data_IF_327836814862
#
_entry.id   IF_327836814862
#
_cell.length_a   1.000
_cell.length_b   1.000
_cell.length_c   1.000
_cell.angle_alpha   90.00
_cell.angle_beta   90.00
_cell.angle_gamma   90.00
#
_symmetry.space_group_name_H-M   'P 1'
#
loop_
_entity.id
_entity.type
_entity.pdbx_description
1 polymer ?
#
# COMPACT_ATOMS: atom_id res chain seq x y z
N UNK A 1 -24.15 2.90 1.47
CA UNK A 1 -23.28 2.99 0.63
C UNK A 1 -23.86 4.48 -0.38
N UNK A 2 -24.85 5.23 0.68
CA UNK A 2 -25.31 6.31 -0.66
C UNK A 2 -25.09 7.62 0.15
N UNK A 3 -23.48 7.61 1.00
CA UNK A 3 -23.62 9.05 1.68
C UNK A 3 -22.70 9.94 0.39
N UNK A 4 -22.53 9.89 -0.52
CA UNK A 4 -21.85 10.49 -1.13
C UNK A 4 -22.28 11.10 -2.56
N UNK A 5 -22.71 12.36 -2.97
CA UNK A 5 -23.00 12.57 -4.38
C UNK A 5 -21.85 12.77 -5.04
N UNK A 6 -21.31 11.24 -5.74
CA UNK A 6 -20.31 10.99 -6.10
C UNK A 6 -19.90 12.45 -7.70
N UNK A 7 -21.10 12.50 -8.46
CA UNK A 7 -21.03 13.73 -9.54
C UNK A 7 -20.87 14.80 -9.04
N UNK A 8 -21.60 15.16 -8.10
CA UNK A 8 -21.70 16.46 -7.45
C UNK A 8 -20.65 17.32 -6.68
N UNK A 9 -19.67 16.24 -5.80
CA UNK A 9 -18.38 16.18 -5.52
C UNK A 9 -17.33 16.47 -6.50
N UNK A 10 -17.51 15.98 -7.16
CA UNK A 10 -16.66 16.14 -8.19
C UNK A 10 -16.15 17.30 -9.01
N UNK A 11 -17.50 17.93 -8.92
CA UNK A 11 -17.10 18.81 -9.55
C UNK A 11 -16.76 20.18 -8.70
N UNK A 12 -16.88 19.73 -7.52
CA UNK A 12 -16.14 21.11 -6.62
C UNK A 12 -15.03 20.78 -5.96
N UNK A 13 -14.39 19.67 -6.37
CA UNK A 13 -13.10 19.25 -6.00
C UNK A 13 -11.91 19.02 -6.94
N UNK A 14 -10.55 19.12 -6.35
CA UNK A 14 -9.82 18.79 -7.36
C UNK A 14 -9.26 17.53 -7.68
N UNK A 15 -9.18 17.47 -6.53
CA UNK A 15 -8.71 15.76 -6.58
C UNK A 15 -9.81 14.89 -5.34
N UNK A 16 -9.96 13.72 -5.40
CA UNK A 16 -10.65 12.41 -4.44
C UNK A 16 -9.80 11.69 -3.77
N UNK A 17 -8.98 11.81 -2.68
CA UNK A 17 -8.05 10.87 -2.03
C UNK A 17 -9.11 9.84 -2.01
N UNK A 18 -8.99 8.46 -1.94
CA UNK A 18 -9.64 7.26 -1.84
C UNK A 18 -8.61 6.82 -1.16
N UNK A 19 -9.49 6.76 0.24
CA UNK A 19 -8.69 5.59 1.14
C UNK A 19 -8.77 4.17 0.77
N UNK A 20 -8.20 3.11 0.35
CA UNK A 20 -8.60 2.05 -0.29
C UNK A 20 -7.27 1.41 0.63
N UNK A 21 -7.70 1.10 1.44
CA UNK A 21 -6.86 0.41 2.93
C UNK A 21 -8.34 0.68 4.04
N UNK A 22 -7.52 -0.07 5.07
CA UNK A 22 -8.67 -0.80 6.33
C UNK A 22 -9.72 -1.39 6.16
N UNK A 23 -10.31 -2.19 4.94
CA UNK A 23 -10.77 -2.99 4.37
C UNK A 23 -11.01 -3.96 5.23
N UNK A 24 -9.92 -4.68 5.67
CA UNK A 24 -10.00 -5.68 7.49
C UNK A 24 -9.22 -4.97 8.35
N UNK A 25 -9.72 -4.47 9.48
CA UNK A 25 -9.04 -4.38 10.94
C UNK A 25 -8.98 -5.41 11.72
N UNK A 26 -8.20 -5.37 12.81
CA UNK A 26 -7.43 -6.41 13.69
C UNK A 26 -8.52 -6.22 14.83
N UNK A 27 -9.62 -5.33 14.96
CA UNK A 27 -10.77 -5.74 15.61
C UNK A 27 -12.02 -6.94 15.29
N UNK A 28 -11.46 -7.31 14.26
CA UNK A 28 -12.39 -8.72 13.73
C UNK A 28 -11.51 -9.26 14.29
N UNK A 29 -11.94 -11.06 14.28
CA UNK A 29 -12.00 -12.35 15.11
C UNK A 29 -10.96 -12.96 13.90
N UNK A 30 -10.63 -12.46 12.74
CA UNK A 30 -9.78 -13.42 11.99
C UNK A 30 -8.71 -12.62 11.18
N UNK A 31 -7.71 -13.14 10.92
CA UNK A 31 -6.92 -12.23 9.85
C UNK A 31 -7.14 -11.58 8.84
N UNK A 32 -6.92 -10.99 7.84
CA UNK A 32 -7.01 -10.90 6.55
C UNK A 32 -6.10 -9.71 6.35
N UNK A 33 -5.90 -9.61 4.63
CA UNK A 33 -4.83 -8.40 4.37
C UNK A 33 -5.65 -7.04 4.88
N UNK A 34 -4.94 -5.78 5.08
CA UNK A 34 -5.26 -4.52 5.12
C UNK A 34 -6.10 -3.89 3.54
N UNK A 35 -5.20 -4.27 2.89
CA UNK A 35 -5.53 -3.51 1.42
C UNK A 35 -5.16 -4.15 0.58
N UNK A 36 -5.66 -5.33 0.15
CA UNK A 36 -5.74 -6.43 -0.99
C UNK A 36 -5.86 -5.67 -2.34
N UNK A 37 -5.90 -5.99 -3.37
CA UNK A 37 -5.67 -5.37 -4.91
C UNK A 37 -7.04 -6.16 -5.18
N UNK A 38 -6.42 -7.22 -5.22
CA UNK A 38 -7.89 -7.79 -5.88
C UNK A 38 -8.71 -9.03 -4.26
N UNK A 39 -10.14 -9.87 -4.85
CA UNK A 39 -10.42 -10.33 -3.89
C UNK A 39 -9.60 -12.03 -3.79
N UNK A 40 -9.60 -12.58 -2.75
CA UNK A 40 -9.21 -13.76 -2.72
C UNK A 40 -10.97 -14.62 -2.96
N UNK A 41 -10.68 -15.94 -2.69
CA UNK A 41 -11.96 -16.70 -2.93
C UNK A 41 -11.87 -16.77 -1.61
N UNK A 42 -11.60 -16.90 -0.71
CA UNK A 42 -11.89 -17.34 0.74
C UNK A 42 -12.73 -16.04 1.39
N UNK A 43 -12.39 -14.83 0.92
CA UNK A 43 -13.48 -13.36 1.08
C UNK A 43 -14.80 -13.64 0.70
N UNK A 44 -15.84 -13.68 1.41
CA UNK A 44 -17.35 -14.07 1.16
C UNK A 44 -17.77 -12.77 0.73
N UNK A 45 -16.98 -11.40 0.89
CA UNK A 45 -17.05 -9.80 0.52
C UNK A 45 -16.39 -8.97 -1.00
N UNK A 46 -16.74 -9.41 -1.96
CA UNK A 46 -16.22 -8.85 -2.98
C UNK A 46 -16.15 -7.48 -3.06
N UNK A 47 -16.56 -6.64 -1.86
CA UNK A 47 -16.25 -5.17 -1.99
C UNK A 47 -15.54 -4.75 -1.35
N UNK A 48 -14.36 -5.84 -0.67
CA UNK A 48 -13.32 -4.89 0.23
C UNK A 48 -12.21 -4.97 -0.28
N UNK A 49 -11.87 -4.46 -1.22
CA UNK A 49 -10.61 -4.60 -2.00
C UNK A 49 -10.32 -3.26 -3.02
N UNK A 50 -8.87 -2.87 -3.25
CA UNK A 50 -8.38 -1.56 -4.06
C UNK A 50 -9.29 -1.59 -5.18
N UNK A 51 -9.33 -2.68 -6.00
CA UNK A 51 -10.01 -2.65 -7.41
C UNK A 51 -11.53 -2.45 -6.94
N UNK A 52 -12.40 -3.25 -6.86
CA UNK A 52 -13.46 -3.10 -6.49
C UNK A 52 -14.08 -2.04 -5.84
N UNK A 53 -13.12 -0.80 -5.06
CA UNK A 53 -13.51 0.47 -4.26
C UNK A 53 -13.23 1.62 -5.83
N UNK A 54 -12.20 1.38 -6.18
CA UNK A 54 -11.98 2.49 -7.61
C UNK A 54 -12.81 2.34 -8.58
N UNK A 55 -13.22 1.13 -9.12
CA UNK A 55 -14.79 0.80 -9.87
C UNK A 55 -15.99 1.14 -9.37
N UNK A 56 -16.11 1.21 -8.03
CA UNK A 56 -16.82 1.93 -7.67
C UNK A 56 -17.28 3.02 -7.96
N UNK A 57 -15.88 3.95 -7.31
CA UNK A 57 -16.14 5.65 -7.61
C UNK A 57 -15.93 6.14 -9.25
N UNK A 58 -15.29 5.01 -10.30
CA UNK A 58 -15.80 5.53 -12.04
C UNK A 58 -17.30 4.99 -11.93
N UNK A 59 -17.84 4.00 -11.31
CA UNK A 59 -18.98 4.32 -11.73
C UNK A 59 -20.19 4.83 -11.17
N UNK A 60 -19.92 5.55 -10.47
CA UNK A 60 -20.71 6.61 -9.50
C UNK A 60 -20.46 7.99 -10.40
N UNK A 61 -19.77 8.15 -11.37
CA UNK A 61 -19.93 9.19 -12.02
C UNK A 61 -18.00 9.92 -11.61
N UNK A 62 -17.29 9.93 -11.02
CA UNK A 62 -15.94 10.36 -10.59
C UNK A 62 -15.13 10.14 -11.63
N UNK A 63 -14.67 11.28 -12.15
CA UNK A 63 -13.82 11.42 -13.20
C UNK A 63 -12.33 10.77 -13.09
N UNK A 64 -11.91 9.65 -13.45
CA UNK A 64 -10.75 9.17 -13.68
C UNK A 64 -9.03 10.03 -13.14
N UNK A 65 -9.36 11.50 -13.89
CA UNK A 65 -8.13 12.63 -13.95
C UNK A 65 -8.24 13.07 -13.04
N UNK A 66 -9.52 13.01 -11.69
CA UNK A 66 -9.34 13.44 -10.03
C UNK A 66 -9.42 12.01 -9.07
N UNK A 67 -9.40 10.88 -9.60
CA UNK A 67 -8.79 9.96 -8.33
C UNK A 67 -7.41 9.65 -8.19
N UNK A 68 -7.08 9.71 -6.51
CA UNK A 68 -6.01 9.61 -5.85
C UNK A 68 -6.58 8.01 -5.75
N UNK A 69 -5.49 6.77 -6.18
CA UNK A 69 -5.58 5.39 -5.28
C UNK A 69 -4.35 6.25 -3.77
N UNK A 70 -5.33 6.03 -2.34
CA UNK A 70 -4.55 5.95 -1.43
C UNK A 70 -4.14 4.21 -1.49
N UNK A 71 -2.73 4.30 -0.76
CA UNK A 71 -1.73 3.35 -0.34
C UNK A 71 -1.25 3.51 0.59
N UNK A 72 -1.33 2.39 1.95
CA UNK A 72 -1.21 2.54 3.14
C UNK A 72 0.39 1.80 3.46
N UNK A 73 1.22 3.02 4.16
CA UNK A 73 2.43 2.34 4.92
C UNK A 73 2.55 2.07 6.19
N UNK A 74 1.73 0.59 6.41
CA UNK A 74 1.05 0.25 7.61
C UNK A 74 0.63 -0.75 7.24
N UNK A 75 0.46 -2.02 8.38
CA UNK A 75 -0.27 -3.05 8.16
C UNK A 75 -1.11 -3.21 9.54
N UNK A 76 -2.33 -4.25 9.30
CA UNK A 76 -2.98 -4.13 9.91
C UNK A 76 -2.70 -5.70 10.77
N UNK A 77 -1.95 -6.05 12.02
CA UNK A 77 -1.83 -7.20 12.38
C UNK A 77 -2.93 -7.86 13.82
N UNK A 78 -2.10 -9.04 13.80
CA UNK A 78 -3.05 -10.23 14.77
C UNK A 78 -2.41 -10.66 15.10
N UNK A 79 -2.52 -11.02 16.93
CA UNK A 79 -2.08 -12.18 17.64
C UNK A 79 -2.83 -13.82 17.31
N UNK A 80 -1.94 -14.24 16.31
CA UNK A 80 -2.96 -15.62 16.09
C UNK A 80 -3.00 -16.19 17.68
N UNK A 81 -3.91 -16.96 17.40
CA UNK A 81 -4.57 -17.52 18.92
C UNK A 81 -4.33 -19.48 18.79
N UNK A 82 -3.63 -19.55 17.44
CA UNK A 82 -3.04 -21.31 17.25
C UNK A 82 -2.13 -20.46 16.10
N UNK A 83 -1.03 -21.06 16.56
CA UNK A 83 0.34 -21.25 15.74
C UNK A 83 -0.05 -22.25 14.45
N UNK A 84 -0.61 -23.05 14.62
CA UNK A 84 -0.24 -23.78 13.31
C UNK A 84 -1.66 -23.07 12.46
N UNK A 85 -2.48 -21.77 12.76
CA UNK A 85 -3.17 -21.56 11.52
C UNK A 85 -2.38 -19.88 11.76
N UNK A 86 -1.89 -19.80 10.35
CA UNK A 86 -1.42 -18.39 10.13
C UNK A 86 -1.59 -18.03 9.18
N UNK A 87 -2.74 -18.63 7.66
CA UNK A 87 -3.22 -17.87 6.56
C UNK A 87 -4.29 -16.78 6.72
N UNK A 88 -4.48 -16.56 5.62
CA UNK A 88 -5.64 -15.32 5.88
C UNK A 88 -7.43 -16.59 6.55
N UNK A 89 -8.06 -15.75 7.27
CA UNK A 89 -9.33 -16.38 8.11
C UNK A 89 -8.20 -16.93 9.25
N UNK A 90 -7.18 -17.23 9.69
CA UNK A 90 -6.73 -17.45 10.86
C UNK A 90 -7.23 -16.81 12.11
N UNK A 91 -7.85 -17.32 13.23
CA UNK A 91 -8.46 -16.73 14.65
C UNK A 91 -7.31 -16.13 15.19
N UNK A 92 -7.60 -14.85 15.91
CA UNK A 92 -6.49 -13.89 16.30
C UNK A 92 -7.41 -12.70 16.94
N UNK A 93 -6.34 -12.22 18.11
CA UNK A 93 -6.72 -10.95 18.30
C UNK A 93 -5.98 -9.75 18.00
N UNK A 94 -6.31 -8.28 18.30
CA UNK A 94 -5.45 -7.43 17.89
C UNK A 94 -3.90 -7.68 18.29
N UNK A 95 -3.21 -7.53 17.56
CA UNK A 95 -1.71 -7.57 17.61
C UNK A 95 -0.92 -6.71 18.51
N UNK A 96 0.03 -7.02 18.59
CA UNK A 96 1.30 -6.41 19.50
C UNK A 96 1.14 -5.01 18.78
N UNK A 97 1.34 -3.57 19.71
CA UNK A 97 1.92 -1.86 19.82
C UNK A 97 3.10 -1.95 19.26
N UNK A 98 3.18 -1.42 18.27
CA UNK A 98 4.52 -0.91 17.63
C UNK A 98 5.41 0.35 18.84
N UNK A 99 6.09 0.22 18.78
CA UNK A 99 7.43 1.98 19.82
C UNK A 99 6.54 2.84 19.34
N UNK A 100 6.22 3.08 17.74
CA UNK A 100 6.02 4.26 16.83
C UNK A 100 4.19 4.30 16.49
N UNK A 101 3.82 3.20 16.35
CA UNK A 101 2.43 2.88 15.83
C UNK A 101 1.69 3.25 17.03
N UNK A 102 2.05 2.78 18.30
CA UNK A 102 1.37 2.93 19.73
C UNK A 102 -0.15 2.79 19.81
N UNK A 103 -0.52 2.08 18.93
CA UNK A 103 -1.85 1.45 18.87
C UNK A 103 -1.65 -0.82 18.86
N UNK A 104 -2.53 -1.20 19.25
CA UNK A 104 -2.73 -2.78 19.12
C UNK A 104 -2.95 -2.97 17.84
N UNK A 105 -2.55 -4.15 17.32
CA UNK A 105 -3.22 -4.65 15.68
C UNK A 105 -2.84 -3.12 14.33
N UNK A 106 -2.11 -2.54 14.62
CA UNK A 106 -1.36 -1.78 13.80
C UNK A 106 0.16 -1.71 13.99
N UNK A 107 0.90 -2.20 12.74
CA UNK A 107 2.52 -1.45 12.49
C UNK A 107 2.81 -0.93 11.37
N UNK A 108 3.83 0.20 11.50
CA UNK A 108 4.27 1.07 10.40
C UNK A 108 4.72 -0.17 9.74
N UNK A 109 5.22 -0.11 8.52
CA UNK A 109 6.38 -0.23 7.61
C UNK A 109 7.37 -0.67 8.38
N UNK A 110 7.72 0.77 8.44
CA UNK A 110 9.20 0.65 9.21
C UNK A 110 9.34 -0.31 10.49
N UNK A 111 8.13 -0.77 11.33
CA UNK A 111 7.78 -1.39 12.49
C UNK A 111 8.49 -2.88 11.88
N UNK A 112 7.31 -3.65 10.87
CA UNK A 112 6.73 -4.66 10.16
C UNK A 112 8.51 -5.05 9.69
N UNK A 113 9.29 -3.83 8.90
CA UNK A 113 10.41 -4.40 8.51
C UNK A 113 11.95 -4.72 9.17
N UNK A 114 11.25 -3.85 10.06
CA UNK A 114 12.53 -4.62 11.66
C UNK A 114 11.90 -5.89 12.14
N UNK A 115 10.64 -6.14 12.58
CA UNK A 115 10.53 -7.39 12.79
C UNK A 115 11.36 -8.55 11.89
N UNK A 116 10.92 -7.98 10.64
CA UNK A 116 11.65 -9.47 9.67
C UNK A 116 13.33 -9.35 9.86
N UNK A 117 13.63 -8.16 9.95
CA UNK A 117 15.66 -7.95 10.02
C UNK A 117 15.75 -8.83 11.35
N UNK A 118 14.68 -8.21 12.51
CA UNK A 118 15.65 -9.17 14.01
C UNK A 118 14.95 -10.31 13.69
N UNK A 119 14.34 -10.42 12.92
CA UNK A 119 13.93 -12.30 13.02
C UNK A 119 14.33 -12.94 11.88
N UNK A 120 15.49 -12.59 10.94
CA UNK A 120 15.72 -13.03 9.88
C UNK A 120 15.87 -14.70 9.88
N UNK A 121 15.18 -15.67 8.91
CA UNK A 121 15.09 -16.68 8.70
C UNK A 121 14.12 -17.71 10.14
N UNK A 122 13.43 -16.89 10.69
CA UNK A 122 12.23 -17.40 11.07
C UNK A 122 11.20 -16.52 10.80
N UNK A 123 11.08 -15.25 10.50
CA UNK A 123 9.67 -14.17 10.08
C UNK A 123 9.81 -15.22 8.60
N UNK A 124 7.97 -15.30 8.59
CA UNK A 124 7.42 -16.07 7.28
C UNK A 124 7.35 -15.02 6.25
N UNK A 125 7.30 -14.65 5.16
CA UNK A 125 6.81 -13.97 4.43
C UNK A 125 5.99 -14.91 3.20
N UNK A 126 4.21 -14.67 3.11
CA UNK A 126 3.65 -15.38 2.04
C UNK A 126 3.11 -14.36 1.02
N UNK A 127 3.71 -14.35 -0.23
CA UNK A 127 2.85 -13.18 -0.98
C UNK A 127 2.00 -13.80 -1.66
N UNK A 128 0.86 -13.55 -1.43
CA UNK A 128 -0.41 -13.74 -1.78
C UNK A 128 -1.11 -13.34 -3.76
N UNK A 129 -0.41 -14.53 -4.55
CA UNK A 129 -0.74 -14.12 -5.99
C UNK A 129 -2.24 -13.38 -6.17
N UNK A 130 -3.68 -14.27 -5.40
CA UNK A 130 -4.60 -13.46 -6.06
C UNK A 130 -4.81 -12.30 -5.43
N UNK A 131 -4.32 -11.75 -4.36
CA UNK A 131 -4.89 -10.19 -3.79
C UNK A 131 -3.75 -9.56 -3.90
N UNK A 132 -2.67 -10.15 -5.11
CA UNK A 132 -1.32 -9.19 -4.98
C UNK A 132 -0.63 -8.27 -3.63
N UNK A 133 -0.69 -8.81 -2.92
CA UNK A 133 -0.40 -8.50 -1.90
C UNK A 133 0.43 -9.52 -0.69
N UNK A 134 1.53 -9.27 0.48
CA UNK A 134 1.62 -9.99 1.05
C UNK A 134 1.53 -9.79 2.81
N UNK A 135 1.11 -11.17 3.06
CA UNK A 135 1.54 -11.14 4.53
C UNK A 135 2.57 -11.87 5.33
N UNK A 136 2.82 -11.09 6.43
CA UNK A 136 4.29 -12.25 7.55
C UNK A 136 3.88 -12.62 8.61
N UNK A 137 4.40 -13.65 9.21
CA UNK A 137 4.31 -13.75 10.50
C UNK A 137 5.27 -14.67 10.93
N UNK A 138 5.35 -14.38 12.46
CA UNK A 138 6.50 -15.44 13.62
C UNK A 138 5.71 -15.08 14.59
N UNK A 139 5.94 -16.46 15.05
CA UNK A 139 5.35 -16.73 16.54
C UNK A 139 3.74 -15.91 16.56
N UNK A 140 3.70 -15.89 17.34
CA UNK A 140 1.93 -14.83 17.24
C UNK A 140 2.14 -13.57 16.75
N UNK A 141 2.89 -13.44 15.91
CA UNK A 141 2.42 -11.99 15.35
C UNK A 141 2.12 -12.23 13.87
N UNK A 142 0.96 -11.51 13.63
CA UNK A 142 0.35 -12.04 11.90
C UNK A 142 -0.01 -10.28 11.26
N UNK A 143 0.83 -10.19 9.65
CA UNK A 143 0.86 -9.01 9.35
C UNK A 143 0.19 -8.91 8.14
N UNK A 144 -0.86 -8.35 7.88
CA UNK A 144 -1.30 -7.96 6.32
C UNK A 144 -0.60 -6.42 6.11
N UNK A 145 0.20 -6.30 5.65
CA UNK A 145 0.66 -5.05 4.93
C UNK A 145 1.31 -4.65 3.39
N UNK A 146 1.74 -3.84 2.85
CA UNK A 146 2.37 -3.50 1.58
C UNK A 146 3.78 -3.70 1.88
N UNK A 147 4.22 -4.59 0.70
CA UNK A 147 5.71 -4.08 0.26
C UNK A 147 6.03 -3.69 -0.74
N UNK A 148 7.43 -3.25 -1.01
CA UNK A 148 7.94 -2.84 -2.46
C UNK A 148 7.06 -3.05 -3.79
N UNK A 149 6.90 -4.42 -3.98
CA UNK A 149 6.51 -4.69 -5.05
C UNK A 149 5.02 -5.07 -5.45
N UNK A 150 4.48 -4.81 -4.08
CA UNK A 150 2.67 -4.93 -3.99
C UNK A 150 2.50 -3.59 -4.35
N UNK A 151 3.09 -2.79 -3.30
CA UNK A 151 2.75 -0.89 -3.60
C UNK A 151 3.56 -0.61 -5.67
N UNK A 152 4.15 -1.45 -6.14
CA UNK A 152 4.37 -1.14 -7.37
C UNK A 152 3.35 -1.55 -8.05
N UNK A 153 2.64 -2.87 -8.11
CA UNK A 153 1.97 -3.51 -8.79
C UNK A 153 0.29 -2.51 -8.16
N UNK A 154 0.01 -1.70 -7.22
CA UNK A 154 -0.95 -0.66 -6.88
C UNK A 154 -0.64 0.51 -7.99
N UNK A 155 0.54 0.90 -7.77
CA UNK A 155 1.05 1.94 -8.68
C UNK A 155 1.01 1.67 -10.26
N UNK A 156 0.92 1.28 -10.97
CA UNK A 156 1.03 0.57 -12.14
C UNK A 156 -0.39 0.44 -12.83
N UNK A 157 -1.55 -0.36 -11.99
CA UNK A 157 -2.62 -0.67 -11.80
C UNK A 157 -3.52 1.13 -11.73
N UNK A 158 -2.98 2.13 -10.82
CA UNK A 158 -3.67 3.29 -10.88
C UNK A 158 -3.21 4.11 -11.94
N UNK A 159 -2.08 4.06 -12.94
CA UNK A 159 -1.77 4.13 -14.25
C UNK A 159 -2.25 4.25 -15.27
N UNK A 160 -2.39 2.62 -15.05
CA UNK A 160 -3.04 1.83 -16.26
C UNK A 160 -4.66 2.44 -16.49
N UNK A 161 -5.23 2.69 -15.60
CA UNK A 161 -6.78 2.89 -15.21
C UNK A 161 -6.60 4.64 -15.50
N UNK A 162 -5.65 5.19 -15.84
CA UNK A 162 -5.58 6.66 -15.95
C UNK A 162 -5.88 7.39 -14.79
N UNK A 163 -5.91 6.74 -13.66
CA UNK A 163 -5.89 7.79 -12.08
C UNK A 163 -5.23 8.86 -12.60
N UNK A 164 -5.53 10.08 -11.52
CA UNK A 164 -4.53 11.24 -11.08
C UNK A 164 -3.40 10.96 -10.33
N UNK A 165 -3.46 10.10 -9.71
CA UNK A 165 -2.24 10.09 -9.15
C UNK A 165 -2.24 9.02 -7.59
N UNK A 166 -1.36 8.91 -6.44
CA UNK A 166 -1.43 8.40 -5.53
C UNK A 166 -1.50 8.91 -4.59
N UNK A 167 -2.02 8.46 -3.38
CA UNK A 167 -1.42 9.21 -1.86
C UNK A 167 -1.16 8.33 -1.03
N UNK A 168 0.03 8.62 -0.08
CA UNK A 168 0.69 7.84 0.57
C UNK A 168 0.01 7.76 1.85
N UNK A 169 -0.46 7.31 2.71
CA UNK A 169 -0.96 7.07 4.54
C UNK A 169 -0.24 6.35 4.97
N UNK A 170 1.08 7.09 6.03
CA UNK A 170 1.76 8.09 5.73
C UNK A 170 2.67 7.95 6.08
N UNK A 171 3.44 8.93 5.06
CA UNK A 171 4.85 9.15 5.22
C UNK A 171 6.44 8.63 5.88
N UNK A 172 5.61 8.79 7.46
CA UNK A 172 6.60 8.71 8.24
C UNK A 172 6.35 7.49 8.62
N UNK A 173 5.32 6.88 8.59
CA UNK A 173 5.21 5.31 8.43
C UNK A 173 6.33 4.27 8.22
N UNK A 174 6.79 4.94 6.58
CA UNK A 174 7.52 3.97 5.78
C UNK A 174 8.93 4.22 6.21
N UNK A 175 9.90 3.61 5.92
CA UNK A 175 10.99 3.31 6.35
C UNK A 175 12.74 4.81 5.60
N UNK A 176 12.11 5.95 6.53
CA UNK A 176 12.92 7.10 6.42
C UNK A 176 14.43 6.97 6.84
N UNK A 177 14.62 6.32 7.58
CA UNK A 177 16.36 6.02 8.18
C UNK A 177 17.06 5.18 7.52
N UNK A 178 16.48 3.83 6.62
CA UNK A 178 17.23 3.04 5.73
C UNK A 178 17.47 2.03 6.82
N UNK A 179 16.94 1.72 7.32
CA UNK A 179 16.86 0.55 8.53
C UNK A 179 16.93 -0.88 7.86
N UNK A 180 16.04 -0.93 7.24
CA UNK A 180 15.37 -2.25 6.42
C UNK A 180 16.01 -2.03 4.88
N UNK A 181 16.06 -0.57 4.35
CA UNK A 181 16.79 -0.61 2.63
C UNK A 181 17.91 0.15 2.45
N UNK A 182 18.36 -0.14 1.36
CA UNK A 182 19.16 0.75 1.16
C UNK A 182 18.96 2.05 0.87
N UNK A 183 17.11 2.40 0.32
CA UNK A 183 16.80 3.63 0.17
C UNK A 183 15.80 4.07 1.41
N UNK A 184 15.93 5.92 1.61
CA UNK A 184 14.94 5.84 2.68
C UNK A 184 13.78 6.06 1.57
N UNK A 185 12.91 5.86 2.54
CA UNK A 185 11.01 5.75 1.74
C UNK A 185 11.22 5.53 0.86
N UNK A 186 11.76 3.38 1.25
CA UNK A 186 11.54 2.52 -0.42
C UNK A 186 9.64 2.30 -0.51
N UNK A 187 9.19 2.11 -0.18
CA UNK A 187 7.68 1.86 -0.20
C UNK A 187 7.03 3.01 -1.27
N UNK A 188 7.38 4.66 -0.73
CA UNK A 188 6.70 5.90 -1.50
C UNK A 188 7.90 6.08 -2.38
N UNK A 189 8.85 5.31 -2.67
CA UNK A 189 9.93 5.76 -3.98
C UNK A 189 9.36 5.09 -4.94
N UNK A 190 9.20 3.55 -4.61
CA UNK A 190 8.79 2.30 -5.53
C UNK A 190 7.65 3.04 -6.14
N UNK A 191 6.71 3.11 -5.49
CA UNK A 191 5.01 3.84 -6.02
C UNK A 191 5.12 5.07 -6.91
N UNK A 192 6.22 5.97 -6.60
CA UNK A 192 6.71 7.26 -7.29
C UNK A 192 7.30 6.40 -9.05
N UNK A 193 8.11 6.03 -8.65
CA UNK A 193 9.07 5.21 -9.64
C UNK A 193 7.74 4.21 -10.58
N UNK A 194 7.29 3.75 -10.44
CA UNK A 194 6.32 2.90 -11.01
C UNK A 194 5.42 3.24 -11.63
N UNK A 195 4.81 4.60 -10.79
CA UNK A 195 3.70 5.16 -11.29
C UNK A 195 3.64 5.71 -12.87
N UNK A 196 4.74 6.65 -12.90
CA UNK A 196 5.49 6.92 -14.41
C UNK A 196 5.91 5.95 -14.62
N UNK A 197 6.25 4.86 -15.25
CA UNK A 197 7.25 4.28 -15.87
C UNK A 197 7.36 5.21 -17.40
N UNK A 198 8.23 5.22 -17.23
CA UNK A 198 9.60 5.88 -17.83
C UNK A 198 9.67 5.08 -19.33
N UNK A 199 9.63 5.06 -20.47
CA UNK A 199 9.49 4.02 -21.51
C UNK A 199 10.79 3.97 -21.30
N UNK A 200 11.89 3.75 -20.49
CA UNK A 200 13.20 2.95 -20.59
C UNK A 200 13.71 2.31 -19.63
N UNK A 201 13.01 1.05 -18.80
CA UNK A 201 13.50 0.45 -17.38
C UNK A 201 12.79 -0.87 -18.21
N UNK A 202 13.22 -2.04 -19.01
CA UNK A 202 12.33 -2.88 -19.14
C UNK A 202 12.11 -3.57 -17.43
N UNK A 203 11.03 -4.35 -17.63
CA UNK A 203 10.93 -5.19 -16.24
C UNK A 203 12.04 -5.67 -15.10
N UNK A 204 12.05 -4.93 -13.94
CA UNK A 204 13.41 -5.49 -13.19
C UNK A 204 12.71 -6.99 -13.01
N UNK A 205 13.35 -7.92 -13.46
CA UNK A 205 13.49 -9.28 -13.23
C UNK A 205 14.28 -9.28 -11.74
N UNK A 206 13.70 -9.84 -10.81
CA UNK A 206 13.95 -10.39 -9.49
C UNK A 206 14.42 -11.70 -9.76
N UNK A 207 15.03 -12.39 -10.49
CA UNK A 207 15.83 -13.49 -9.91
C UNK A 207 17.64 -13.28 -9.76
N UNK A 208 17.55 -13.71 -8.54
CA UNK A 208 18.57 -14.36 -7.73
C UNK A 208 20.58 -13.51 -8.53
N UNK A 209 21.12 -12.69 -7.03
CA UNK A 209 22.31 -12.33 -7.23
C UNK A 209 23.46 -13.10 -7.52
N UNK A 210 24.33 -12.71 -8.37
CA UNK A 210 25.62 -13.30 -8.70
C UNK A 210 26.74 -11.84 -9.03
N UNK A 211 27.57 -11.59 -8.43
CA UNK A 211 28.41 -10.59 -8.58
C UNK A 211 29.03 -10.81 -9.89
N UNK A 212 29.56 -10.19 -11.18
CA UNK A 212 31.37 -10.05 -10.59
C UNK A 212 31.74 -8.97 -11.82
N UNK A 213 32.57 -7.65 -11.75
CA UNK A 213 32.80 -6.14 -11.91
C UNK A 213 33.43 -6.12 -13.17
N UNK A 214 33.25 -5.20 -13.84
CA UNK A 214 34.31 -4.43 -14.36
C UNK A 214 33.97 -3.07 -15.43
N UNK A 215 34.45 -2.16 -15.30
CA UNK A 215 34.51 -1.09 -16.37
C UNK A 215 34.12 0.58 -16.21
N UNK A 216 34.76 1.74 -16.16
CA UNK A 216 34.75 3.04 -16.62
C UNK A 216 33.90 3.53 -17.40
N UNK A 217 33.45 4.73 -16.62
CA UNK A 217 33.61 6.11 -16.98
C UNK A 217 33.09 6.85 -18.57
N UNK A 218 32.28 7.54 -18.05
CA UNK A 218 31.67 8.77 -18.96
C UNK A 218 30.97 10.07 -18.06
N UNK A 219 31.32 11.15 -18.24
CA UNK A 219 30.80 12.05 -17.95
C UNK A 219 30.01 13.42 -18.64
N UNK A 220 28.64 13.67 -18.23
CA UNK A 220 28.19 15.17 -18.85
C UNK A 220 27.62 15.59 -18.33
N UNK A 221 26.86 17.13 -18.28
CA UNK A 221 26.79 18.53 -17.33
C UNK A 221 25.49 18.79 -18.08
N UNK A 222 24.37 19.04 -16.73
CA UNK A 222 23.34 20.14 -17.36
C UNK A 222 22.68 20.58 -17.94
N UNK A 223 21.36 20.81 -17.76
CA UNK A 223 20.97 22.05 -17.77
C UNK A 223 19.33 21.91 -16.98
N UNK A 224 19.46 23.77 -16.09
CA UNK A 224 17.92 23.71 -15.09
C UNK A 224 16.98 24.85 -16.64
N UNK A 225 15.77 24.77 -16.22
CA UNK A 225 15.31 25.98 -16.05
C UNK A 225 14.08 26.41 -14.85
N UNK A 226 14.03 27.27 -14.16
CA UNK A 226 13.31 27.77 -12.98
C UNK A 226 12.04 27.88 -13.57
N UNK A 227 10.87 27.52 -12.73
CA UNK A 227 9.61 28.83 -12.25
C UNK A 227 8.52 28.48 -12.81
N UNK A 228 7.70 28.54 -12.20
CA UNK A 228 6.29 29.29 -11.93
C UNK A 228 5.49 28.74 -10.65
N UNK A 229 5.39 29.52 -9.73
CA UNK A 229 4.66 29.00 -8.20
C UNK A 229 3.40 29.54 -8.44
N UNK A 230 2.00 28.57 -8.46
CA UNK A 230 0.82 29.21 -8.15
C UNK A 230 0.68 27.81 -6.83
N UNK A 231 0.17 28.56 -6.10
CA UNK A 231 -0.59 28.16 -4.55
C UNK A 231 -2.17 28.17 -4.97
N UNK A 232 -2.57 27.01 -6.13
CA UNK A 232 -3.89 27.29 -5.75
C UNK A 232 -4.29 26.30 -4.64
N UNK A 233 -4.83 27.01 -4.25
CA UNK A 233 -5.73 26.12 -2.82
C UNK A 233 -6.57 25.15 -3.11
N UNK A 234 -5.90 23.40 -3.11
CA UNK A 234 -5.93 22.46 -3.64
C UNK A 234 -7.42 22.49 -2.34
N UNK A 235 -8.97 21.98 -2.85
CA UNK A 235 -10.09 21.59 -2.09
C UNK A 235 -9.95 19.90 -1.84
N UNK A 236 -9.14 19.23 -0.91
CA UNK A 236 -8.95 18.32 -0.89
C UNK A 236 -10.21 17.12 -0.06
N UNK A 237 -10.89 16.19 -0.38
CA UNK A 237 -11.65 15.77 -0.15
C UNK A 237 -10.64 14.19 0.13
N UNK A 238 -11.03 13.93 1.38
CA UNK A 238 -10.67 12.89 2.12
C UNK A 238 -12.01 11.50 2.44
N UNK A 239 -12.07 10.66 1.50
CA UNK A 239 -13.06 9.70 1.12
C UNK A 239 -12.71 8.53 2.23
N UNK A 240 -13.26 8.19 3.72
CA UNK A 240 -13.49 7.28 4.38
C UNK A 240 -14.58 6.52 3.85
N UNK A 241 -14.48 5.09 3.34
CA UNK A 241 -15.29 4.39 2.94
C UNK A 241 -15.39 3.37 4.55
N UNK A 242 -15.99 4.38 5.02
CA UNK A 242 -16.68 3.56 6.67
C UNK A 242 -17.39 1.89 5.65
N UNK A 243 -17.14 1.05 5.71
CA UNK A 243 -17.45 -0.43 5.79
C UNK A 243 -18.11 -0.99 7.59
N UNK A 244 -18.86 -0.47 7.93
CA UNK A 244 -19.52 -0.77 9.51
C UNK A 244 -20.40 -1.95 8.86
N UNK A 245 -20.42 -2.78 8.99
CA UNK A 245 -21.31 -3.71 8.98
C UNK A 245 -22.63 -3.53 9.61
N UNK A 246 -24.05 -3.38 9.29
CA UNK A 246 -25.04 -3.66 9.65
C UNK A 246 -25.56 -5.05 9.72
#
# INVERSE_FOLDING_TARGET
IHRYDVPNISVHVDLLHVMAYDYHVASSPNTHHNAPLYKDDTDHNDYLTVNYSIHYWLSKGAPADKLVLGLPMYGRCWGLDDLDKHGIGAPGTPGPSGPYSAERGILFYSEICKHQKNHQGEWTIVNDEEMEVPYGYWNKVWCGYDHEESIANKAVYAHTLGLRGLMVWAVDQDDAHKECSTKNFPLTRMAKEAFTPTSTTANPDWSSSTESSNGTTATATSLTPRGHSYVAATAIALLLMLFTNY
#
